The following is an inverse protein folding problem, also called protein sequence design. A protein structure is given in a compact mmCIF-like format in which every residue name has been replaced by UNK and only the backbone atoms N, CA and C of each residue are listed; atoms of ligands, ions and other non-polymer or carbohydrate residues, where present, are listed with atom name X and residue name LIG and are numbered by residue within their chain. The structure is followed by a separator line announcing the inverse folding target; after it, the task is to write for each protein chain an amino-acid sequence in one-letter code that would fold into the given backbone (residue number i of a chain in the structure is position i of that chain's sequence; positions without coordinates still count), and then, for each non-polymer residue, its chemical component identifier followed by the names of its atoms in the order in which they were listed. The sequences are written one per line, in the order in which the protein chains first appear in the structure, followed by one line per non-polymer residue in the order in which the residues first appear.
data_IF_937060294443
#
_entry.id   IF_937060294443
#
_cell.length_a   1.000
_cell.length_b   1.000
_cell.length_c   1.000
_cell.angle_alpha   90.00
_cell.angle_beta   90.00
_cell.angle_gamma   90.00
#
_symmetry.space_group_name_H-M   'P 1'
#
loop_
_entity.id
_entity.type
_entity.pdbx_description
1 polymer ?
#
# COMPACT_ATOMS: atom_id res chain seq x y z
N UNK A 1 16.92 8.27 -1.91
CA UNK A 1 15.71 8.24 -2.01
C UNK A 1 15.87 6.41 -1.18
N UNK A 2 15.14 5.96 -0.27
CA UNK A 2 14.71 4.86 -0.11
C UNK A 2 13.41 4.36 -1.11
N UNK A 3 13.48 3.46 -1.99
CA UNK A 3 12.13 2.93 -2.56
C UNK A 3 11.29 2.67 -1.93
N UNK A 4 9.88 3.39 -1.94
CA UNK A 4 8.51 3.06 -0.72
C UNK A 4 7.62 2.08 -1.98
N UNK A 5 6.63 1.02 -1.59
CA UNK A 5 6.16 0.74 -2.51
C UNK A 5 4.57 0.57 -2.01
N UNK A 6 3.21 1.12 -2.23
CA UNK A 6 2.18 0.69 -1.72
C UNK A 6 1.63 -0.61 -2.07
N UNK A 7 0.84 -1.45 -1.45
CA UNK A 7 0.30 -2.84 -1.60
C UNK A 7 -0.98 -2.56 -1.10
N UNK A 8 -2.52 -3.17 -1.72
CA UNK A 8 -3.41 -3.43 -1.61
C UNK A 8 -3.83 -4.73 -1.04
N UNK A 9 -3.84 -5.24 0.08
CA UNK A 9 -4.73 -6.34 0.47
C UNK A 9 -5.95 -6.42 0.55
N UNK A 10 -6.49 -7.20 0.57
CA UNK A 10 -7.62 -7.97 0.75
C UNK A 10 -7.87 -8.00 2.41
N UNK A 11 -9.45 -7.39 2.41
CA UNK A 11 -9.49 -7.34 3.88
C UNK A 11 -8.99 -8.57 5.02
N UNK A 12 -9.55 -9.37 4.39
CA UNK A 12 -9.26 -11.21 4.97
C UNK A 12 -8.02 -11.40 5.34
N UNK A 13 -7.26 -10.37 4.43
CA UNK A 13 -5.43 -10.91 4.56
C UNK A 13 -4.66 -9.79 5.13
N UNK A 14 -5.53 -8.96 5.17
CA UNK A 14 -4.89 -7.59 6.54
C UNK A 14 -4.44 -7.59 7.87
N UNK A 15 -5.26 -8.63 8.38
CA UNK A 15 -4.91 -9.11 9.65
C UNK A 15 -3.62 -9.60 9.74
N UNK A 16 -3.54 -10.64 8.71
CA UNK A 16 -2.35 -11.52 8.64
C UNK A 16 -1.16 -10.90 8.31
N UNK A 17 -0.68 -9.85 7.42
CA UNK A 17 -0.52 -8.99 6.74
C UNK A 17 0.48 -8.02 8.03
N UNK A 18 -0.32 -7.21 8.55
CA UNK A 18 -0.21 -6.88 9.68
C UNK A 18 0.47 -7.03 11.15
N UNK A 19 0.16 -8.46 10.96
CA UNK A 19 0.38 -9.01 12.46
C UNK A 19 2.10 -9.49 11.97
N UNK A 20 2.71 -10.37 10.43
CA UNK A 20 3.76 -10.86 9.93
C UNK A 20 4.34 -9.58 10.26
N UNK A 21 4.04 -8.23 9.45
CA UNK A 21 5.08 -7.02 9.06
C UNK A 21 5.61 -6.63 10.53
N UNK A 22 5.15 -6.44 11.70
CA UNK A 22 4.88 -6.29 13.36
C UNK A 22 6.24 -7.49 13.46
N UNK A 23 5.63 -8.30 13.61
CA UNK A 23 6.41 -9.86 14.03
C UNK A 23 7.96 -9.82 13.45
N UNK A 24 7.89 -9.65 12.36
CA UNK A 24 9.60 -9.77 11.41
C UNK A 24 9.87 -7.79 11.14
N UNK A 25 9.84 -7.03 12.76
CA UNK A 25 10.04 -5.93 12.41
C UNK A 25 10.15 -5.17 11.30
N UNK A 26 9.43 -5.20 10.12
CA UNK A 26 9.19 -4.16 9.03
C UNK A 26 8.74 -3.06 9.31
N UNK A 27 9.07 -2.34 9.19
CA UNK A 27 8.29 -0.49 9.00
C UNK A 27 7.45 -0.26 7.68
N UNK A 28 6.38 -0.35 8.43
CA UNK A 28 5.33 -0.10 7.59
C UNK A 28 3.91 0.94 8.06
N UNK A 29 3.47 1.81 6.80
CA UNK A 29 2.87 2.87 7.77
C UNK A 29 0.87 1.72 6.55
N UNK A 30 0.24 2.03 7.15
CA UNK A 30 -1.19 1.72 6.39
C UNK A 30 -1.98 2.95 6.27
N UNK A 31 -2.46 2.98 5.02
CA UNK A 31 -3.05 4.18 4.56
C UNK A 31 -4.61 3.81 3.77
N UNK A 32 -5.48 3.79 5.06
CA UNK A 32 -7.08 3.44 4.17
C UNK A 32 -7.64 2.45 4.46
N UNK A 33 -8.46 1.81 4.01
CA UNK A 33 -9.09 -0.02 4.18
C UNK A 33 -8.51 -0.85 3.13
N UNK A 34 -7.00 -1.07 3.71
CA UNK A 34 -6.07 -2.23 3.09
C UNK A 34 -5.08 -2.11 2.13
N UNK A 35 -4.91 -0.69 2.31
CA UNK A 35 -3.58 -0.10 1.65
C UNK A 35 -2.15 -0.06 2.56
N UNK A 36 -1.16 -0.99 2.30
CA UNK A 36 -0.37 -0.68 3.35
C UNK A 36 1.24 0.08 2.17
N UNK A 37 1.94 0.40 3.33
CA UNK A 37 3.07 1.41 2.57
C UNK A 37 4.18 0.35 3.00
N UNK A 38 5.14 -0.18 1.95
CA UNK A 38 6.19 -0.98 2.45
C UNK A 38 7.45 -0.34 2.11
N UNK A 39 8.61 -0.90 2.37
CA UNK A 39 9.76 -1.06 1.75
C UNK A 39 9.90 -1.82 0.47
N UNK A 40 10.64 -1.38 -1.04
CA UNK A 40 10.62 -2.24 -1.91
C UNK A 40 11.26 -3.40 -1.48
N UNK A 41 12.00 -3.87 -0.55
CA UNK A 41 12.14 -5.32 -0.26
C UNK A 41 11.27 -6.02 0.36
N UNK A 42 10.48 -5.41 1.43
CA UNK A 42 9.52 -6.23 2.09
C UNK A 42 8.66 -6.30 1.00
N UNK A 43 8.57 -5.31 0.13
CA UNK A 43 6.62 -5.65 -0.56
C UNK A 43 7.01 -6.53 -1.73
N UNK A 44 8.07 -7.18 -1.71
CA UNK A 44 8.54 -8.24 -2.58
C UNK A 44 8.17 -9.35 -1.77
N UNK A 45 8.73 -9.13 -0.31
CA UNK A 45 8.27 -10.87 0.00
C UNK A 45 6.69 -10.88 0.86
N UNK A 46 6.40 -10.09 0.72
CA UNK A 46 4.56 -10.15 0.91
C UNK A 46 3.69 -10.28 -0.61
N UNK A 47 4.38 -9.91 -1.73
CA UNK A 47 3.76 -10.58 -2.81
C UNK A 47 4.09 -12.12 -3.05
N UNK A 48 4.94 -12.55 -2.90
CA UNK A 48 5.57 -14.12 -2.59
C UNK A 48 4.80 -14.67 -1.67
N UNK A 49 4.31 -14.27 -0.37
CA UNK A 49 3.42 -14.94 0.38
C UNK A 49 1.60 -14.85 0.17
N UNK A 50 1.34 -13.19 -0.15
CA UNK A 50 -0.11 -12.81 0.06
C UNK A 50 -0.48 -12.44 -0.98
N UNK A 51 -1.78 -13.02 -1.30
CA UNK A 51 -2.37 -12.59 -2.99
C UNK A 51 -2.70 -11.08 -2.80
N UNK A 52 -1.94 -10.29 -3.02
CA UNK A 52 -1.89 -8.36 -3.09
C UNK A 52 -1.62 -8.06 -4.31
N UNK A 53 -2.06 -7.03 -4.78
CA UNK A 53 -1.88 -6.19 -5.56
C UNK A 53 -1.33 -4.84 -5.42
N UNK A 54 0.47 -4.55 -5.95
CA UNK A 54 0.98 -3.57 -6.13
C UNK A 54 0.19 -2.32 -6.68
N UNK A 55 -0.18 -1.67 -5.90
CA UNK A 55 -0.83 -0.39 -5.99
C UNK A 55 0.26 0.57 -6.38
N UNK A 56 1.28 1.28 -7.32
CA UNK A 56 1.88 2.10 -7.59
C UNK A 56 1.07 3.31 -6.49
N UNK A 57 1.79 3.53 -5.89
CA UNK A 57 1.75 4.56 -4.85
C UNK A 57 2.11 5.55 -5.92
N UNK A 58 1.26 6.50 -6.88
CA UNK A 58 1.98 7.93 -7.60
C UNK A 58 2.23 8.48 -6.16
N UNK A 59 3.89 8.89 -5.82
CA UNK A 59 4.06 9.76 -4.31
C UNK A 59 2.67 11.07 -4.35
N UNK A 60 2.38 11.60 -3.91
CA UNK A 60 1.71 12.75 -3.30
C UNK A 60 2.41 14.31 -4.71
N UNK A 61 3.58 14.00 -4.63
CA UNK A 61 4.32 14.81 -4.87
C UNK A 61 4.30 14.47 -6.64
N UNK A 62 4.12 13.48 -7.18
CA UNK A 62 4.11 13.45 -8.75
C UNK A 62 3.49 13.31 -8.79
N UNK A 63 1.87 13.03 -8.47
CA UNK A 63 0.08 13.27 -9.02
C UNK A 63 0.44 14.85 -9.66
N UNK A 64 -0.03 15.31 -10.56
CA UNK A 64 -0.86 16.46 -11.25
C UNK A 64 -1.91 16.21 -10.35
N UNK A 65 -2.13 17.84 -9.66
CA UNK A 65 -3.40 18.10 -9.23
C UNK A 65 -4.75 17.67 -9.44
N UNK A 66 -4.65 17.07 -10.60
CA UNK A 66 -5.72 16.79 -11.98
C UNK A 66 -5.94 15.28 -11.77
N UNK A 67 -5.05 14.31 -11.86
CA UNK A 67 -4.68 13.06 -11.07
C UNK A 67 -4.93 12.71 -10.02
N UNK A 68 -4.55 13.40 -8.94
CA UNK A 68 -4.95 13.20 -7.79
C UNK A 68 -6.38 13.66 -7.44
N UNK A 69 -6.79 14.88 -8.16
CA UNK A 69 -8.59 14.59 -7.90
C UNK A 69 -9.48 13.75 -8.65
N UNK A 70 -8.74 13.12 -9.49
CA UNK A 70 -9.62 11.84 -10.53
C UNK A 70 -9.58 10.71 -9.79
N UNK A 71 -8.12 10.56 -8.99
CA UNK A 71 -8.36 9.39 -7.70
C UNK A 71 -9.06 9.59 -6.90
N UNK A 72 -8.92 10.46 -6.36
CA UNK A 72 -10.18 11.27 -5.13
C UNK A 72 -11.59 10.94 -5.41
N UNK A 73 -11.71 11.48 -6.86
CA UNK A 73 -13.24 11.28 -6.50
C UNK A 73 -13.97 10.10 -7.38
N UNK A 74 -13.08 8.90 -7.89
CA UNK A 74 -13.08 7.27 -7.66
C UNK A 74 -13.47 6.49 -6.67
N UNK A 75 -12.87 7.15 -5.75
CA UNK A 75 -12.75 6.37 -4.26
C UNK A 75 -13.55 6.87 -3.44
N UNK A 76 -14.16 8.00 -3.36
CA UNK A 76 -15.36 9.14 -2.54
C UNK A 76 -16.45 9.34 -3.46
N UNK A 77 -17.39 8.44 -3.49
CA UNK A 77 -18.75 8.77 -4.31
C UNK A 77 -19.58 9.90 -3.19
N UNK A 78 -19.32 11.25 -3.41
CA UNK A 78 -19.27 12.37 -1.97
C UNK A 78 -19.32 13.51 -2.44
#
# INVERSE_FOLDING_TARGET
MKEQVAIEFKDKDLERVCNKLIVEHHHFELVGQGIIILSKGSAKLFKETFDCKEVVLVPLSSLSRKEASEIRKRHMPG
#
